data_IF_547774893050
#
_entry.id   IF_547774893050
#
_cell.length_a   1.000
_cell.length_b   1.000
_cell.length_c   1.000
_cell.angle_alpha   90.00
_cell.angle_beta   90.00
_cell.angle_gamma   90.00
#
_symmetry.space_group_name_H-M   'P 1'
#
loop_
_entity.id
_entity.type
_entity.pdbx_description
1 polymer ?
#
# COMPACT_ATOMS: atom_id res chain seq x y z
N UNK A 1 -14.27 10.39 36.66
CA UNK A 1 -14.77 9.35 35.68
C UNK A 1 -13.80 7.72 35.88
N UNK A 2 -14.38 6.82 36.47
CA UNK A 2 -14.09 5.54 36.35
C UNK A 2 -13.05 5.14 34.92
N UNK A 3 -11.83 4.45 35.18
CA UNK A 3 -11.23 3.77 34.11
C UNK A 3 -12.32 3.18 33.04
N UNK A 4 -12.66 2.02 34.33
CA UNK A 4 -14.00 1.26 33.25
C UNK A 4 -15.13 2.03 32.29
N UNK A 5 -15.12 3.31 32.75
CA UNK A 5 -16.04 4.04 32.23
C UNK A 5 -15.66 4.41 30.85
N UNK A 6 -14.15 5.14 31.07
CA UNK A 6 -13.53 5.81 29.81
C UNK A 6 -13.30 4.72 29.05
N UNK A 7 -12.61 3.28 28.97
CA UNK A 7 -12.68 2.07 27.92
C UNK A 7 -13.94 1.83 27.41
N UNK A 8 -15.32 2.11 28.47
CA UNK A 8 -16.98 1.67 27.52
C UNK A 8 -16.79 2.68 26.61
N UNK A 9 -16.28 3.95 26.72
CA UNK A 9 -16.86 5.21 26.19
C UNK A 9 -16.02 5.15 24.71
N UNK A 10 -14.54 4.76 24.79
CA UNK A 10 -13.47 4.49 23.64
C UNK A 10 -14.03 3.27 22.76
N UNK A 11 -14.68 2.20 23.64
CA UNK A 11 -14.91 1.21 22.53
C UNK A 11 -16.36 1.27 21.64
N UNK A 12 -17.11 2.70 22.17
CA UNK A 12 -18.23 3.17 21.35
C UNK A 12 -17.86 3.57 20.17
N UNK A 13 -16.75 4.94 20.77
CA UNK A 13 -16.18 5.14 19.32
C UNK A 13 -15.32 4.47 18.67
N UNK A 14 -14.56 3.73 18.90
CA UNK A 14 -14.43 2.89 17.72
C UNK A 14 -15.40 2.13 17.09
N UNK A 15 -16.08 1.59 17.44
CA UNK A 15 -17.47 0.93 16.78
C UNK A 15 -18.02 1.69 15.84
N UNK A 16 -18.47 3.23 16.14
CA UNK A 16 -18.59 4.18 14.98
C UNK A 16 -17.25 4.74 13.83
N UNK A 17 -16.11 4.65 14.23
CA UNK A 17 -14.67 4.19 13.46
C UNK A 17 -14.79 3.51 12.20
N UNK A 18 -15.16 2.19 12.84
CA UNK A 18 -15.14 1.09 12.29
C UNK A 18 -16.24 0.92 11.09
N UNK A 19 -17.63 1.37 11.13
CA UNK A 19 -18.51 1.90 10.65
C UNK A 19 -18.07 2.35 9.06
N UNK A 20 -17.90 3.86 9.71
CA UNK A 20 -17.29 4.76 9.04
C UNK A 20 -15.94 4.44 8.10
N UNK A 21 -15.32 3.76 8.66
CA UNK A 21 -14.15 3.38 8.12
C UNK A 21 -14.62 2.21 6.74
N UNK A 22 -15.77 1.17 6.90
CA UNK A 22 -16.54 0.44 6.09
C UNK A 22 -16.68 1.51 4.52
N UNK A 23 -17.88 2.10 5.37
CA UNK A 23 -18.72 2.67 4.49
C UNK A 23 -17.38 3.76 3.71
N UNK A 24 -16.03 4.17 3.96
CA UNK A 24 -15.34 4.82 3.04
C UNK A 24 -14.83 3.63 2.47
N UNK A 25 -14.84 2.39 2.67
CA UNK A 25 -14.22 1.53 1.70
C UNK A 25 -14.85 0.79 0.78
N UNK A 26 -16.29 1.03 1.20
CA UNK A 26 -17.19 1.10 -0.42
C UNK A 26 -17.32 1.87 -1.24
N UNK A 27 -16.85 3.13 -0.81
CA UNK A 27 -16.67 4.66 -1.52
C UNK A 27 -15.62 4.39 -2.35
N UNK A 28 -14.32 4.02 -1.48
CA UNK A 28 -13.21 3.30 -2.42
C UNK A 28 -13.23 2.24 -3.89
N UNK A 29 -14.13 1.33 -3.25
CA UNK A 29 -14.49 0.50 -4.80
C UNK A 29 -15.34 1.06 -5.39
N UNK A 30 -16.18 1.95 -5.24
CA UNK A 30 -16.90 2.04 -6.69
C UNK A 30 -15.85 3.29 -7.53
N UNK A 31 -14.64 4.06 -6.65
CA UNK A 31 -13.93 4.83 -7.60
C UNK A 31 -12.56 3.92 -7.97
N UNK A 32 -12.29 2.67 -7.45
CA UNK A 32 -11.60 1.76 -8.18
C UNK A 32 -11.99 1.35 -9.60
N UNK A 33 -13.59 1.13 -9.86
CA UNK A 33 -14.55 0.27 -10.92
C UNK A 33 -14.37 1.79 -11.89
N UNK A 34 -14.54 3.07 -11.38
CA UNK A 34 -14.77 4.19 -11.94
C UNK A 34 -13.66 4.17 -12.88
N UNK A 35 -12.28 4.30 -12.03
CA UNK A 35 -10.72 4.39 -12.93
C UNK A 35 -10.81 3.35 -14.00
N UNK A 36 -11.28 2.14 -13.52
CA UNK A 36 -11.09 1.00 -14.89
C UNK A 36 -11.64 1.49 -15.71
N UNK A 37 -12.67 2.20 -16.01
CA UNK A 37 -13.60 2.32 -17.12
C UNK A 37 -12.77 3.35 -17.69
N UNK A 38 -12.15 4.45 -16.68
CA UNK A 38 -11.88 6.02 -17.53
C UNK A 38 -10.23 5.69 -17.68
N UNK A 39 -9.95 4.86 -17.26
CA UNK A 39 -8.17 4.83 -17.79
C UNK A 39 -7.51 5.33 -16.32
N UNK A 40 -7.72 6.15 -15.89
CA UNK A 40 -7.50 7.11 -14.70
C UNK A 40 -6.35 6.12 -13.55
N UNK A 41 -5.80 6.78 -13.46
CA UNK A 41 -4.79 6.98 -12.03
C UNK A 41 -5.29 6.54 -10.26
N UNK A 42 -5.07 5.53 -9.93
CA UNK A 42 -5.14 5.29 -8.78
C UNK A 42 -5.07 6.43 -7.87
N UNK A 43 -3.56 6.88 -8.04
CA UNK A 43 -2.74 7.33 -7.04
C UNK A 43 -2.37 8.91 -7.39
N UNK A 44 -3.55 9.93 -6.84
CA UNK A 44 -3.51 11.27 -7.06
C UNK A 44 -2.78 12.01 -5.84
N UNK A 45 -1.59 12.17 -5.97
CA UNK A 45 -0.65 13.22 -4.82
C UNK A 45 -1.82 14.24 -4.66
N UNK A 46 -1.89 15.68 -5.44
CA UNK A 46 -2.54 16.55 -5.39
C UNK A 46 -4.01 16.50 -4.61
N UNK A 47 -4.48 15.22 -4.78
CA UNK A 47 -6.20 14.99 -4.33
C UNK A 47 -5.60 14.77 -3.35
N UNK A 48 -4.29 13.98 -2.47
CA UNK A 48 -4.15 13.33 -1.17
C UNK A 48 -4.29 14.83 -0.30
N UNK A 49 -3.00 15.49 -0.96
CA UNK A 49 -2.90 16.99 -0.58
C UNK A 49 -3.62 17.48 0.01
N UNK A 50 -4.60 18.02 -0.74
CA UNK A 50 -6.25 18.59 -0.70
C UNK A 50 -7.00 17.95 0.31
N UNK A 51 -7.15 16.74 0.48
CA UNK A 51 -7.68 16.17 1.98
C UNK A 51 -7.26 16.24 2.89
N UNK A 52 -5.69 16.05 3.05
CA UNK A 52 -4.98 16.42 4.22
C UNK A 52 -5.21 17.61 4.81
N UNK A 53 -4.91 19.23 3.51
CA UNK A 53 -5.12 20.25 4.40
C UNK A 53 -6.66 20.64 4.75
N UNK A 54 -7.76 20.58 4.12
CA UNK A 54 -8.84 20.39 4.43
C UNK A 54 -9.20 19.89 5.62
N UNK A 55 -8.77 18.59 5.72
CA UNK A 55 -8.94 18.56 7.37
C UNK A 55 -8.39 18.57 8.76
N UNK A 56 -6.79 18.77 8.41
CA UNK A 56 -5.45 19.26 8.98
C UNK A 56 -6.19 20.67 9.77
N UNK A 57 -6.35 21.57 9.01
CA UNK A 57 -6.39 22.78 9.06
C UNK A 57 -7.56 23.21 10.14
N UNK A 58 -8.50 23.13 10.46
CA UNK A 58 -9.59 22.88 11.38
C UNK A 58 -9.41 22.66 13.01
N UNK A 59 -8.05 21.84 12.64
CA UNK A 59 -7.65 21.04 13.43
C UNK A 59 -6.90 21.53 15.13
N UNK A 60 -7.21 21.30 16.15
CA UNK A 60 -6.53 21.86 17.03
C UNK A 60 -4.64 21.63 16.87
N UNK A 61 -4.09 22.54 17.11
CA UNK A 61 -2.50 22.57 16.55
C UNK A 61 -1.88 20.98 17.22
N UNK A 62 -2.33 21.05 18.49
CA UNK A 62 -1.71 20.04 19.63
C UNK A 62 -2.11 18.65 18.29
N UNK A 63 -3.27 18.33 18.35
CA UNK A 63 -3.60 17.22 17.01
C UNK A 63 -3.41 17.13 15.68
N UNK A 64 -2.99 18.22 15.28
CA UNK A 64 -3.26 18.23 13.56
C UNK A 64 -1.52 17.27 13.18
N UNK A 65 -0.63 16.73 13.47
CA UNK A 65 0.02 15.99 13.20
C UNK A 65 -0.30 14.56 13.56
N UNK A 66 -1.01 14.23 14.56
CA UNK A 66 -1.62 12.70 14.91
C UNK A 66 -2.92 12.57 13.48
N UNK A 67 -3.84 13.70 13.30
CA UNK A 67 -4.80 13.46 12.48
C UNK A 67 -4.23 13.15 10.93
N UNK A 68 -3.23 13.93 10.49
CA UNK A 68 -2.58 13.71 9.15
C UNK A 68 -2.02 12.73 9.18
N UNK A 69 -1.77 12.02 9.95
CA UNK A 69 -0.27 10.94 10.14
C UNK A 69 -2.26 9.75 9.63
N UNK A 70 -3.17 9.89 10.67
CA UNK A 70 -4.53 9.05 10.45
C UNK A 70 -4.81 9.07 9.10
N UNK A 71 -5.33 10.42 8.74
CA UNK A 71 -5.76 10.76 7.58
C UNK A 71 -4.64 9.90 5.84
N UNK A 72 -3.63 10.22 5.92
CA UNK A 72 -2.22 9.43 5.43
C UNK A 72 -2.46 7.89 5.36
N UNK A 73 -2.72 7.05 6.93
CA UNK A 73 -2.90 6.06 6.79
C UNK A 73 -4.33 5.25 6.13
N UNK A 74 -5.29 5.97 6.40
CA UNK A 74 -6.59 5.92 6.05
C UNK A 74 -6.35 5.88 4.44
N UNK A 75 -5.80 6.70 3.88
CA UNK A 75 -5.72 6.44 2.53
C UNK A 75 -4.70 5.74 1.37
N UNK A 76 -3.74 5.79 2.08
CA UNK A 76 -2.90 4.31 1.65
C UNK A 76 -3.83 3.29 2.00
N UNK A 77 -4.38 2.50 2.95
CA UNK A 77 -4.93 1.40 2.88
C UNK A 77 -6.17 1.34 2.02
N UNK A 78 -6.89 2.61 1.45
CA UNK A 78 -7.85 2.71 0.29
C UNK A 78 -7.12 2.28 -1.12
N UNK A 79 -5.93 2.78 -1.31
CA UNK A 79 -5.21 2.70 -2.24
C UNK A 79 -4.67 0.97 -2.70
N UNK A 80 -4.21 0.31 -1.26
CA UNK A 80 -3.87 -0.48 -1.81
C UNK A 80 -4.97 -1.37 -1.88
N UNK A 81 -6.69 -1.31 -1.28
CA UNK A 81 -7.48 -1.77 -1.48
C UNK A 81 -8.27 -1.43 -2.74
N UNK A 82 -7.91 -0.12 -3.86
CA UNK A 82 -8.21 -0.25 -4.79
C UNK A 82 -7.51 -0.72 -5.58
N UNK A 83 -6.13 -0.90 -5.74
CA UNK A 83 -5.23 -1.98 -6.53
C UNK A 83 -5.63 -3.18 -6.19
N UNK A 84 -5.93 -3.50 -5.43
CA UNK A 84 -6.52 -5.13 -5.36
C UNK A 84 -7.56 -5.69 -6.30
N UNK A 85 -8.55 -4.17 -6.14
CA UNK A 85 -10.03 -4.92 -6.92
C UNK A 85 -9.58 -4.29 -8.55
N UNK A 86 -8.46 -3.82 -8.85
CA UNK A 86 -8.29 -3.88 -10.18
C UNK A 86 -7.16 -5.04 -10.60
N UNK A 87 -7.06 -5.66 -9.84
CA UNK A 87 -6.51 -6.71 -10.34
C UNK A 87 -6.81 -7.87 -9.92
N UNK A 88 -8.46 -8.32 -9.52
CA UNK A 88 -9.28 -9.56 -9.75
C UNK A 88 -9.38 -9.76 -11.11
N UNK A 89 -9.33 -9.02 -11.87
CA UNK A 89 -9.48 -10.18 -13.07
C UNK A 89 -8.28 -10.24 -14.41
N UNK A 90 -7.08 -10.06 -13.38
CA UNK A 90 -5.38 -10.16 -13.90
C UNK A 90 -5.38 -11.64 -13.92
N UNK A 91 -5.08 -12.27 -15.35
CA UNK A 91 -5.07 -14.12 -15.31
C UNK A 91 -3.33 -14.23 -14.59
N UNK A 92 -4.04 -15.11 -13.84
CA UNK A 92 -2.40 -16.01 -12.91
C UNK A 92 -1.13 -16.06 -13.77
N UNK A 93 -1.51 -16.40 -15.28
CA UNK A 93 -0.63 -17.36 -15.97
C UNK A 93 0.82 -15.65 -16.18
N UNK A 94 0.73 -14.49 -16.03
CA UNK A 94 1.67 -13.29 -16.25
C UNK A 94 2.71 -13.52 -15.17
N UNK A 95 1.85 -13.43 -14.05
CA UNK A 95 2.53 -13.78 -12.46
C UNK A 95 3.17 -14.70 -12.54
N UNK A 96 2.85 -15.91 -12.76
CA UNK A 96 3.36 -16.90 -12.37
C UNK A 96 4.87 -17.06 -12.28
N UNK A 97 5.36 -16.73 -13.48
CA UNK A 97 7.01 -16.55 -13.61
C UNK A 97 8.04 -15.39 -12.23
N UNK A 98 7.01 -14.63 -12.69
CA UNK A 98 7.96 -13.50 -10.71
C UNK A 98 7.55 -14.12 -9.53
N UNK A 99 6.63 -15.30 -9.49
CA UNK A 99 6.17 -15.51 -8.12
C UNK A 99 7.24 -17.32 -7.71
N UNK A 100 7.59 -17.65 -8.54
CA UNK A 100 8.39 -18.94 -8.21
C UNK A 100 9.68 -18.86 -7.64
N UNK A 101 10.27 -17.57 -6.88
CA UNK A 101 11.30 -17.04 -6.06
C UNK A 101 10.37 -16.84 -4.82
N UNK A 102 10.62 -16.99 -3.16
CA UNK A 102 10.68 -16.61 -2.53
C UNK A 102 11.04 -15.17 -1.93
N UNK A 103 11.60 -14.58 -2.62
CA UNK A 103 12.08 -13.27 -2.80
C UNK A 103 12.10 -12.75 -3.96
N UNK A 104 11.68 -11.09 -4.32
CA UNK A 104 11.53 -10.29 -5.36
C UNK A 104 12.54 -9.64 -5.23
N UNK A 105 13.20 -8.53 -5.64
CA UNK A 105 13.53 -7.31 -5.91
C UNK A 105 13.45 -6.38 -6.57
N UNK A 106 12.74 -5.42 -6.13
CA UNK A 106 11.92 -4.13 -7.05
C UNK A 106 13.17 -3.06 -7.08
N UNK A 107 13.11 -2.26 -8.42
CA UNK A 107 14.26 -1.11 -8.74
C UNK A 107 13.20 -0.23 -9.18
N UNK A 108 13.36 0.88 -8.09
CA UNK A 108 12.70 2.53 -8.81
C UNK A 108 13.60 3.66 -8.19
N UNK A 109 12.55 4.21 -9.00
CA UNK A 109 12.88 5.92 -8.48
C UNK A 109 11.92 6.74 -7.66
N UNK A 110 11.84 7.52 -6.98
CA UNK A 110 10.54 7.98 -5.87
C UNK A 110 11.22 8.96 -5.54
N UNK A 111 10.51 10.44 -5.51
CA UNK A 111 11.05 11.51 -4.58
C UNK A 111 10.38 11.87 -3.43
N UNK A 112 11.30 11.88 -2.59
CA UNK A 112 11.86 11.67 -1.28
C UNK A 112 11.98 10.15 -0.74
N UNK A 113 11.45 10.16 0.40
CA UNK A 113 11.61 8.59 1.05
C UNK A 113 10.23 7.57 0.66
N UNK A 114 10.46 6.69 0.02
CA UNK A 114 9.00 6.05 0.08
C UNK A 114 8.52 5.18 1.15
N UNK A 115 7.76 6.25 1.89
CA UNK A 115 7.47 6.00 3.20
C UNK A 115 5.94 4.90 2.87
N UNK A 116 5.17 5.25 2.06
CA UNK A 116 4.10 4.98 2.04
C UNK A 116 4.05 3.10 1.05
N UNK A 117 5.37 3.00 0.09
CA UNK A 117 5.99 1.67 -0.18
C UNK A 117 6.18 0.80 0.61
N UNK A 118 7.17 1.13 1.93
CA UNK A 118 7.97 0.67 3.06
C UNK A 118 6.38 -0.10 3.79
N UNK A 119 5.54 0.92 4.21
CA UNK A 119 4.27 0.28 5.29
C UNK A 119 3.78 -0.60 3.96
N UNK A 120 3.39 -0.35 2.66
CA UNK A 120 2.22 -1.19 1.80
C UNK A 120 3.36 -2.66 2.38
N UNK A 121 4.46 -2.65 1.99
CA UNK A 121 5.35 -3.79 2.25
C UNK A 121 5.01 -4.38 3.73
N UNK A 122 5.06 -3.79 4.16
CA UNK A 122 4.84 -4.40 5.62
C UNK A 122 3.30 -4.45 5.87
N UNK A 123 2.45 -4.39 5.67
CA UNK A 123 0.90 -4.56 5.79
C UNK A 123 0.19 -5.67 5.05
N UNK A 124 1.22 -6.08 3.79
CA UNK A 124 1.08 -7.17 3.11
C UNK A 124 1.59 -8.53 3.50
N UNK A 125 2.42 -8.49 4.48
CA UNK A 125 2.86 -9.48 5.71
C UNK A 125 3.94 -9.92 5.07
N UNK A 126 4.48 -9.31 4.20
CA UNK A 126 5.88 -9.24 3.28
C UNK A 126 7.06 -8.96 4.20
N UNK A 127 7.99 -9.25 4.00
CA UNK A 127 9.39 -8.98 4.56
C UNK A 127 10.49 -8.10 3.87
N UNK A 128 11.13 -7.08 4.27
CA UNK A 128 12.32 -6.26 3.74
C UNK A 128 13.12 -6.80 4.29
N UNK A 129 14.29 -7.47 3.16
CA UNK A 129 15.25 -8.45 3.14
C UNK A 129 16.65 -7.47 2.69
N UNK A 130 16.03 -7.18 2.39
CA UNK A 130 17.18 -5.76 1.53
C UNK A 130 16.76 -4.32 1.13
N UNK A 131 17.85 -3.14 1.41
CA UNK A 131 16.87 -2.28 1.34
C UNK A 131 18.53 -1.39 1.03
N UNK A 132 18.76 -0.65 -0.49
CA UNK A 132 19.22 -0.13 -0.63
C UNK A 132 18.95 1.74 -1.27
N UNK A 133 19.85 2.60 -1.41
CA UNK A 133 19.17 3.85 -1.75
C UNK A 133 20.22 4.46 -2.14
N UNK A 134 20.11 5.23 -3.76
CA UNK A 134 21.52 6.19 -4.15
C UNK A 134 20.43 7.21 -4.63
N UNK A 135 20.70 8.13 -4.09
CA UNK A 135 19.37 9.72 -4.85
C UNK A 135 18.62 9.69 -4.14
N UNK A 136 17.42 9.71 -5.66
CA UNK A 136 16.43 8.77 -5.65
C UNK A 136 15.67 7.49 -6.29
N UNK A 137 16.76 6.98 -6.10
CA UNK A 137 16.79 5.23 -6.69
C UNK A 137 16.83 4.26 -5.67
N UNK A 138 16.05 3.39 -5.40
CA UNK A 138 15.83 2.43 -4.52
C UNK A 138 15.50 0.88 -5.13
N UNK A 139 16.39 0.59 -4.08
CA UNK A 139 16.59 -1.13 -4.90
C UNK A 139 15.59 -1.83 -2.95
N UNK A 140 14.85 -2.60 -3.48
CA UNK A 140 14.12 -3.38 -1.96
C UNK A 140 13.87 -4.68 -2.81
N UNK A 141 14.55 -5.51 -1.68
CA UNK A 141 14.39 -6.59 -2.15
C UNK A 141 12.82 -7.57 -0.40
N UNK A 142 12.29 -7.85 -1.29
CA UNK A 142 11.23 -8.09 -0.41
C UNK A 142 10.96 -9.90 -0.58
N UNK A 143 11.06 -10.43 0.75
CA UNK A 143 10.21 -11.99 0.94
C UNK A 143 9.04 -12.21 1.24
N UNK A 144 8.39 -12.46 0.42
CA UNK A 144 6.91 -13.17 0.60
C UNK A 144 6.77 -14.60 0.97
N UNK A 145 5.78 -14.83 2.12
CA UNK A 145 5.37 -16.59 2.00
C UNK A 145 3.94 -16.75 1.57
N UNK A 146 4.32 -17.27 0.52
CA UNK A 146 3.42 -18.48 -0.13
C UNK A 146 2.02 -17.20 -0.44
N UNK A 147 1.92 -16.06 -0.07
CA UNK A 147 0.21 -15.52 -0.51
C UNK A 147 0.46 -14.33 -1.60
N UNK A 148 0.53 -15.58 -2.35
CA UNK A 148 0.81 -14.50 -4.42
C UNK A 148 0.33 -13.55 -4.56
N UNK A 149 -1.20 -13.57 -4.31
CA UNK A 149 -2.09 -12.31 -4.53
C UNK A 149 -1.46 -10.88 -3.67
N UNK A 150 -1.47 -11.32 -2.56
CA UNK A 150 -0.58 -10.24 -1.90
C UNK A 150 0.26 -9.16 -2.28
N UNK A 151 1.51 -10.16 -3.00
CA UNK A 151 2.96 -9.14 -3.32
C UNK A 151 2.39 -8.95 -5.01
N UNK A 152 1.19 -9.62 -5.46
CA UNK A 152 1.23 -8.91 -6.88
C UNK A 152 0.68 -7.63 -7.06
N UNK A 153 -0.50 -7.21 -5.99
CA UNK A 153 -1.16 -6.17 -5.87
C UNK A 153 -0.40 -5.33 -5.23
N UNK A 154 0.93 -5.23 -4.62
CA UNK A 154 2.34 -4.79 -4.20
C UNK A 154 2.92 -4.40 -4.98
N UNK A 155 3.00 -4.81 -5.79
CA UNK A 155 4.32 -4.73 -7.11
C UNK A 155 3.56 -3.70 -8.16
N UNK A 156 2.34 -3.75 -8.56
CA UNK A 156 1.80 -3.23 -9.52
C UNK A 156 1.33 -1.84 -8.51
N UNK A 157 1.30 -1.75 -7.50
CA UNK A 157 1.29 -0.42 -6.71
C UNK A 157 2.26 0.23 -6.83
N UNK A 158 3.75 -0.25 -6.25
CA UNK A 158 5.06 0.24 -6.27
C UNK A 158 4.75 0.71 -8.14
N UNK A 159 4.83 0.09 -8.75
CA UNK A 159 4.68 0.54 -10.45
C UNK A 159 4.15 1.67 -10.89
N UNK A 160 2.72 1.55 -10.10
CA UNK A 160 2.14 2.95 -10.83
C UNK A 160 2.34 3.99 -9.51
N UNK A 161 2.70 4.24 -8.83
CA UNK A 161 3.40 5.23 -7.75
C UNK A 161 5.33 5.61 -8.17
N UNK A 162 5.43 4.61 -8.43
CA UNK A 162 6.98 5.26 -8.48
C UNK A 162 7.46 5.58 -10.57
N UNK A 163 8.35 5.91 -10.34
CA UNK A 163 9.64 6.34 -11.61
C UNK A 163 10.11 4.86 -11.98
N UNK A 164 10.47 4.42 -13.29
CA UNK A 164 11.66 3.90 -13.96
C UNK A 164 11.48 2.22 -13.01
N UNK A 165 10.20 1.53 -12.46
CA UNK A 165 10.39 0.56 -11.97
C UNK A 165 10.87 -1.05 -12.99
N UNK A 166 11.35 -1.50 -11.89
CA UNK A 166 11.59 -2.85 -12.99
C UNK A 166 11.73 -4.06 -11.55
N UNK A 167 11.85 -5.38 -12.34
CA UNK A 167 11.45 -5.95 -11.28
C UNK A 167 12.97 -7.29 -11.18
N UNK A 168 13.87 -7.34 -10.47
CA UNK A 168 15.24 -8.50 -10.70
C UNK A 168 14.79 -9.74 -10.05
N UNK A 169 13.74 -10.59 -11.29
CA UNK A 169 14.13 -11.91 -10.82
C UNK A 169 15.56 -12.56 -10.46
N UNK A 170 15.73 -12.94 -9.20
CA UNK A 170 17.55 -14.15 -9.21
C UNK A 170 17.35 -14.95 -10.17
N UNK A 171 18.09 -14.73 -10.57
CA UNK A 171 18.77 -15.84 -11.66
C UNK A 171 18.77 -16.67 -11.07
N UNK A 172 17.93 -17.84 -11.55
CA UNK A 172 17.95 -19.99 -10.63
C UNK A 172 19.23 -20.09 -11.24
N UNK A 173 20.53 -20.57 -10.43
CA UNK A 173 21.46 -20.75 -10.96
C UNK A 173 21.68 -22.32 -11.35
N UNK A 174 21.49 -22.73 -12.02
CA UNK A 174 21.53 -24.09 -12.76
C UNK A 174 22.35 -25.36 -11.89
N UNK A 175 23.21 -24.71 -10.94
CA UNK A 175 23.44 -25.22 -9.50
C UNK A 175 22.58 -26.26 -8.90
N UNK A 176 21.79 -25.32 -8.94
CA UNK A 176 20.32 -25.56 -7.88
C UNK A 176 19.33 -26.73 -7.93
N UNK A 177 19.22 -27.51 -9.28
CA UNK A 177 18.38 -28.40 -9.21
C UNK A 177 18.88 -29.30 -8.91
N UNK A 178 17.82 -30.20 -8.10
CA UNK A 178 18.39 -31.69 -7.51
C UNK A 178 18.50 -32.42 -8.57
N UNK A 179 19.77 -33.09 -8.98
CA UNK A 179 19.77 -34.72 -9.32
C UNK A 179 19.10 -35.58 -9.35
#
# INVERSE_FOLDING_TARGET
MELSEIRKNIDKVDTKLFELFEERMKLAECVARTKTSTGDCIYKPDREQQVISKFSEPADEDMKGYYEALIKRVMLISREYQYRILNEDTPADTEAAMLSADTVTVRFTYKGFPDNIVTAINDSGAKITGFTMNNSEYSISIRHDSCKTGIINLLKMIESESDNYSILVPEISVSDIPK
#
